data_IF_647327781604
#
_entry.id   IF_647327781604
#
_cell.length_a   1.000
_cell.length_b   1.000
_cell.length_c   1.000
_cell.angle_alpha   90.00
_cell.angle_beta   90.00
_cell.angle_gamma   90.00
#
_symmetry.space_group_name_H-M   'P 1'
#
loop_
_entity.id
_entity.type
_entity.pdbx_description
1 polymer ?
#
# COMPACT_ATOMS: atom_id res chain seq x y z
N UNK A 1 36.24 16.33 -45.37
CA UNK A 1 37.89 15.67 -45.50
C UNK A 1 37.69 15.56 -43.86
N UNK A 2 38.17 15.14 -42.79
CA UNK A 2 38.53 13.83 -42.73
C UNK A 2 37.98 12.33 -41.80
N UNK A 3 37.94 11.69 -42.98
CA UNK A 3 37.39 10.14 -41.69
C UNK A 3 38.44 9.24 -41.03
N UNK A 4 37.94 9.16 -39.93
CA UNK A 4 38.86 7.69 -39.41
C UNK A 4 38.42 6.77 -38.79
N UNK A 5 38.37 5.90 -39.21
CA UNK A 5 38.17 4.52 -39.02
C UNK A 5 38.63 3.73 -37.72
N UNK A 6 37.96 2.61 -37.73
CA UNK A 6 38.54 1.46 -37.28
C UNK A 6 39.00 1.22 -35.55
N UNK A 7 38.35 0.03 -34.88
CA UNK A 7 38.66 -1.38 -35.25
C UNK A 7 38.04 -2.42 -34.46
N UNK A 8 37.66 -3.36 -34.98
CA UNK A 8 36.58 -4.46 -34.37
C UNK A 8 38.41 -5.49 -34.00
N UNK A 9 38.04 -5.46 -32.73
CA UNK A 9 38.78 -7.03 -32.10
C UNK A 9 37.83 -8.01 -31.73
N UNK A 10 37.83 -9.14 -32.47
CA UNK A 10 37.40 -10.28 -32.01
C UNK A 10 38.71 -11.33 -31.35
N UNK A 11 38.16 -11.67 -30.30
CA UNK A 11 38.99 -12.77 -29.35
C UNK A 11 38.20 -14.16 -29.74
N UNK A 12 37.96 -14.91 -30.08
CA UNK A 12 37.96 -16.24 -29.77
C UNK A 12 38.65 -17.49 -28.80
N UNK A 13 38.55 -17.83 -27.34
CA UNK A 13 38.40 -18.83 -27.14
C UNK A 13 37.71 -19.76 -26.80
N UNK A 14 38.15 -21.01 -27.53
CA UNK A 14 37.42 -22.58 -27.04
C UNK A 14 38.47 -23.43 -26.12
N UNK A 15 37.70 -24.24 -25.57
CA UNK A 15 38.56 -25.39 -24.87
C UNK A 15 37.83 -25.37 -23.68
N UNK A 16 37.66 -26.50 -22.76
CA UNK A 16 37.42 -27.91 -22.68
C UNK A 16 37.14 -28.92 -22.11
N UNK A 17 36.18 -29.76 -22.74
CA UNK A 17 35.47 -30.80 -22.36
C UNK A 17 36.64 -31.57 -21.16
N UNK A 18 35.34 -31.70 -19.99
CA UNK A 18 35.49 -32.73 -19.63
C UNK A 18 34.63 -33.81 -18.61
N UNK A 19 34.31 -34.72 -19.20
CA UNK A 19 34.13 -36.25 -18.93
C UNK A 19 34.04 -37.03 -17.43
N UNK A 20 32.97 -36.78 -16.35
CA UNK A 20 33.07 -37.97 -15.30
C UNK A 20 31.97 -38.33 -14.50
N UNK A 21 31.71 -39.55 -15.58
CA UNK A 21 30.50 -40.59 -14.92
C UNK A 21 31.38 -41.27 -13.65
N UNK A 22 29.56 -41.34 -12.61
CA UNK A 22 30.26 -41.75 -11.89
C UNK A 22 28.53 -42.26 -11.12
N UNK A 23 28.22 -43.72 -12.37
CA UNK A 23 27.17 -44.38 -11.07
C UNK A 23 27.57 -45.13 -9.79
N UNK A 24 26.37 -44.38 -9.20
CA UNK A 24 26.02 -45.20 -7.57
C UNK A 24 24.62 -45.00 -7.64
N UNK A 25 24.31 -46.10 -7.88
CA UNK A 25 22.74 -47.19 -7.30
C UNK A 25 22.44 -46.64 -5.81
N UNK A 26 21.40 -46.05 -5.27
CA UNK A 26 21.30 -46.93 -4.23
C UNK A 26 19.24 -46.98 -4.06
N UNK A 27 19.03 -47.77 -4.25
CA UNK A 27 17.02 -48.44 -3.97
C UNK A 27 17.19 -47.60 -2.48
N UNK A 28 15.93 -47.16 -2.95
CA UNK A 28 14.43 -47.58 -1.86
C UNK A 28 14.47 -46.66 -0.59
N UNK A 29 13.70 -45.44 -0.77
CA UNK A 29 12.37 -44.66 0.40
C UNK A 29 11.72 -44.28 -0.17
N UNK A 30 10.44 -44.98 -0.17
CA UNK A 30 9.03 -44.51 -0.49
C UNK A 30 8.69 -43.28 0.49
N UNK A 31 8.15 -42.22 0.67
CA UNK A 31 8.21 -41.41 1.44
C UNK A 31 7.82 -39.41 1.34
N UNK A 32 6.46 -39.27 1.59
CA UNK A 32 6.13 -37.73 1.12
C UNK A 32 6.17 -36.86 0.18
N UNK A 33 5.35 -37.00 -0.48
CA UNK A 33 5.11 -35.95 -1.29
C UNK A 33 5.37 -34.62 -0.99
N UNK A 34 6.41 -33.96 -0.61
CA UNK A 34 6.53 -32.66 0.04
C UNK A 34 5.78 -31.55 -1.08
N UNK A 35 4.52 -31.01 -1.01
CA UNK A 35 4.19 -29.71 -1.66
C UNK A 35 5.11 -28.81 -2.01
N UNK A 36 5.87 -28.74 -3.10
CA UNK A 36 7.01 -28.01 -3.55
C UNK A 36 5.98 -26.56 -3.64
N UNK A 37 6.16 -25.64 -3.03
CA UNK A 37 5.64 -24.75 -2.94
C UNK A 37 6.20 -23.67 -3.85
N UNK A 38 5.88 -23.45 -4.95
CA UNK A 38 6.62 -22.49 -6.00
C UNK A 38 6.97 -21.23 -4.83
N UNK A 39 8.05 -20.71 -5.11
CA UNK A 39 8.60 -19.51 -4.59
C UNK A 39 7.94 -18.74 -4.52
N UNK A 40 6.78 -17.99 -4.01
CA UNK A 40 5.55 -16.88 -3.96
C UNK A 40 6.26 -15.46 -5.23
N UNK A 41 6.05 -15.99 -5.69
CA UNK A 41 6.52 -14.27 -6.59
C UNK A 41 6.64 -12.98 -5.84
N UNK A 42 7.90 -12.59 -5.38
CA UNK A 42 7.49 -11.15 -5.34
C UNK A 42 6.82 -10.30 -5.77
N UNK A 43 5.88 -9.79 -4.79
CA UNK A 43 4.64 -9.01 -5.43
C UNK A 43 5.44 -7.45 -6.10
N UNK A 44 5.41 -6.71 -6.91
CA UNK A 44 6.39 -6.22 -7.04
C UNK A 44 5.89 -4.78 -6.03
N UNK A 45 6.93 -3.79 -5.49
CA UNK A 45 6.83 -3.21 -4.48
C UNK A 45 6.14 -1.86 -5.32
N UNK A 46 5.19 -1.73 -4.39
CA UNK A 46 3.96 -0.79 -4.16
C UNK A 46 4.46 0.69 -4.20
N UNK A 47 4.40 1.27 -4.90
CA UNK A 47 5.19 3.21 -5.06
C UNK A 47 3.67 3.77 -4.85
N UNK A 48 3.97 5.05 -3.80
CA UNK A 48 2.89 5.54 -3.17
C UNK A 48 1.54 5.20 -2.32
N UNK A 49 0.74 5.58 -2.74
CA UNK A 49 -0.47 5.51 -1.56
C UNK A 49 -0.85 3.70 -1.80
N UNK A 50 -1.85 3.45 -0.15
CA UNK A 50 -2.39 1.75 -0.96
C UNK A 50 -3.69 2.46 -1.38
N UNK A 51 -4.53 0.78 -2.07
CA UNK A 51 -5.92 1.13 -2.84
C UNK A 51 -6.69 2.13 -1.69
N UNK A 52 -7.37 3.22 -2.08
CA UNK A 52 -7.79 4.14 -1.24
C UNK A 52 -9.46 3.76 -1.03
N UNK A 53 -9.86 2.77 -1.68
CA UNK A 53 -11.57 2.55 -1.61
C UNK A 53 -11.98 1.29 -1.33
N UNK A 54 -13.10 1.49 -0.51
CA UNK A 54 -13.66 0.77 0.23
C UNK A 54 -14.17 -0.92 -1.05
N UNK A 55 -14.72 -0.27 -2.11
CA UNK A 55 -15.45 -1.20 -3.28
C UNK A 55 -14.46 -1.34 -4.39
N UNK A 56 -14.86 -2.83 -4.91
CA UNK A 56 -14.18 -3.43 -6.18
C UNK A 56 -14.22 -2.38 -7.78
N UNK A 57 -12.95 -1.78 -8.03
CA UNK A 57 -12.85 -1.07 -9.26
C UNK A 57 -13.94 -1.94 -10.30
N UNK A 58 -14.48 -2.96 -10.58
CA UNK A 58 -14.56 -3.84 -11.24
C UNK A 58 -15.78 -4.25 -11.29
N UNK A 59 -16.69 -4.56 -10.05
CA UNK A 59 -17.91 -5.39 -9.81
C UNK A 59 -18.85 -4.36 -8.64
N UNK A 60 -17.62 -2.77 -7.87
CA UNK A 60 -18.92 -2.48 -7.28
C UNK A 60 -18.97 -2.33 -6.11
N UNK A 61 -18.40 -4.10 -5.70
CA UNK A 61 -18.96 -4.62 -4.48
C UNK A 61 -17.95 -4.20 -3.53
N UNK A 62 -18.56 -4.35 -2.17
CA UNK A 62 -17.74 -3.90 -0.71
C UNK A 62 -16.45 -4.88 -1.12
N UNK A 63 -15.16 -4.14 -0.46
CA UNK A 63 -14.10 -5.24 -0.16
C UNK A 63 -14.32 -5.74 1.26
N UNK A 64 -13.87 -7.54 1.31
CA UNK A 64 -13.72 -8.20 2.53
C UNK A 64 -15.45 -8.75 2.73
N UNK A 65 -16.03 -8.55 1.66
CA UNK A 65 -17.51 -9.67 2.11
C UNK A 65 -17.24 -10.65 0.81
N UNK A 66 -16.47 -10.89 0.21
CA UNK A 66 -15.68 -12.16 -0.08
C UNK A 66 -14.55 -13.15 0.34
N UNK A 67 -14.21 -13.14 1.68
CA UNK A 67 -13.01 -13.05 1.66
C UNK A 67 -12.23 -12.16 1.80
N UNK A 68 -10.62 -11.91 1.95
CA UNK A 68 -9.70 -11.35 1.89
C UNK A 68 -9.33 -10.57 0.64
N UNK A 69 -9.23 -9.65 0.14
CA UNK A 69 -8.98 -8.76 -0.98
C UNK A 69 -8.13 -9.24 -1.85
N UNK A 70 -8.50 -9.43 -2.94
CA UNK A 70 -6.91 -9.86 -3.98
C UNK A 70 -6.54 -8.37 -4.43
N UNK A 71 -5.63 -8.78 -3.67
CA UNK A 71 -3.99 -7.58 -4.18
C UNK A 71 -3.75 -7.50 -5.43
N UNK A 72 -3.46 -6.65 -6.29
CA UNK A 72 -2.64 -6.45 -7.60
C UNK A 72 -1.94 -5.15 -7.41
N UNK A 73 -0.34 -5.52 -7.99
CA UNK A 73 0.70 -4.28 -8.32
C UNK A 73 0.74 -3.95 -10.15
N UNK A 74 0.37 -2.82 -10.31
CA UNK A 74 0.31 -2.59 -11.87
C UNK A 74 0.90 -1.66 -12.21
N UNK A 75 2.60 -1.67 -12.57
CA UNK A 75 3.42 -0.02 -13.02
C UNK A 75 3.67 0.54 -11.11
N UNK A 76 3.74 -0.35 -10.12
CA UNK A 76 3.67 0.09 -8.90
C UNK A 76 2.07 0.47 -8.29
N UNK A 77 1.49 0.80 -8.73
CA UNK A 77 -0.03 1.35 -8.45
C UNK A 77 -1.28 -0.46 -7.89
N UNK A 78 -1.04 -0.29 -6.68
CA UNK A 78 -2.14 -0.99 -6.08
C UNK A 78 -2.90 -0.68 -5.95
N UNK A 79 -4.04 -2.26 -6.49
CA UNK A 79 -5.63 -2.28 -6.67
C UNK A 79 -5.98 -3.33 -5.92
N UNK A 80 -7.06 -3.42 -5.49
CA UNK A 80 -7.89 -4.22 -4.70
C UNK A 80 -9.39 -4.48 -5.39
N UNK A 81 -9.30 -5.97 -5.18
CA UNK A 81 -10.43 -6.71 -5.53
C UNK A 81 -11.30 -7.44 -4.97
N UNK A 82 -12.56 -7.68 -5.18
CA UNK A 82 -13.53 -8.81 -4.48
C UNK A 82 -13.26 -10.10 -4.51
N UNK A 83 -13.03 -10.33 -5.74
CA UNK A 83 -12.28 -11.97 -5.67
C UNK A 83 -11.56 -11.82 -6.72
N UNK A 84 -10.99 -13.62 -7.08
CA UNK A 84 -10.15 -13.92 -7.72
C UNK A 84 -10.43 -13.78 -9.63
N UNK A 85 -11.52 -12.96 -9.99
CA UNK A 85 -11.94 -13.10 -10.83
C UNK A 85 -11.73 -11.57 -11.78
N UNK A 86 -11.77 -10.83 -11.06
CA UNK A 86 -11.61 -9.49 -10.94
C UNK A 86 -10.58 -8.66 -11.96
N UNK A 87 -9.43 -9.39 -11.05
CA UNK A 87 -7.99 -8.97 -11.89
C UNK A 87 -8.09 -9.21 -13.14
N UNK A 88 -8.51 -10.58 -14.33
CA UNK A 88 -8.29 -10.61 -14.73
C UNK A 88 -9.24 -9.82 -16.20
N UNK A 89 -10.52 -9.47 -15.41
CA UNK A 89 -11.41 -8.39 -16.06
C UNK A 89 -10.81 -7.68 -16.43
N UNK A 90 -10.02 -6.80 -15.19
CA UNK A 90 -9.26 -5.38 -15.25
C UNK A 90 -8.22 -5.30 -16.11
N UNK A 91 -7.14 -6.51 -16.30
CA UNK A 91 -6.13 -6.61 -17.20
C UNK A 91 -6.64 -6.61 -19.23
N UNK A 92 -7.63 -7.20 -18.73
CA UNK A 92 -8.32 -7.43 -20.33
C UNK A 92 -8.22 -5.88 -20.89
N UNK A 93 -8.82 -5.26 -20.04
CA UNK A 93 -8.48 -3.48 -20.87
C UNK A 93 -7.85 -2.59 -19.97
N UNK A 94 -6.76 -3.15 -19.53
CA UNK A 94 -5.70 -2.72 -18.51
C UNK A 94 -5.67 -0.54 -18.41
N UNK A 95 -5.19 -0.21 -19.66
CA UNK A 95 -5.06 1.18 -19.61
C UNK A 95 -6.10 2.02 -19.56
N UNK A 96 -8.04 1.48 -19.86
CA UNK A 96 -8.71 2.26 -19.80
C UNK A 96 -9.46 1.85 -18.52
N UNK A 97 -9.31 0.77 -17.98
CA UNK A 97 -9.59 0.78 -16.37
C UNK A 97 -8.65 1.17 -15.34
N UNK A 98 -7.11 1.41 -15.95
CA UNK A 98 -6.29 2.51 -14.79
C UNK A 98 -6.81 4.11 -14.99
N UNK A 99 -7.28 4.36 -15.95
CA UNK A 99 -7.81 5.62 -16.08
C UNK A 99 -9.10 6.12 -15.72
N UNK A 100 -10.22 4.88 -15.62
CA UNK A 100 -11.41 5.16 -15.25
C UNK A 100 -11.18 5.13 -13.56
N UNK A 101 -9.69 4.51 -12.96
CA UNK A 101 -9.23 4.60 -11.40
C UNK A 101 -9.13 6.13 -11.13
N UNK A 102 -8.25 6.60 -12.31
CA UNK A 102 -7.72 7.98 -12.14
C UNK A 102 -8.64 8.83 -11.83
N UNK A 103 -9.51 9.15 -12.61
CA UNK A 103 -10.94 9.72 -13.08
C UNK A 103 -11.85 9.86 -11.21
N UNK A 104 -12.06 8.61 -10.80
CA UNK A 104 -12.30 8.59 -9.68
C UNK A 104 -11.39 8.83 -8.46
N UNK A 105 -9.87 8.73 -8.65
CA UNK A 105 -8.99 9.31 -7.96
C UNK A 105 -9.49 10.69 -7.52
N UNK A 106 -8.71 10.89 -8.73
CA UNK A 106 -9.36 12.65 -8.96
C UNK A 106 -10.55 13.33 -8.78
N UNK A 107 -11.60 12.87 -8.52
CA UNK A 107 -12.89 13.11 -8.39
C UNK A 107 -12.95 13.11 -7.08
N UNK A 108 -12.09 12.04 -6.12
CA UNK A 108 -12.16 11.86 -4.86
C UNK A 108 -11.03 12.93 -4.00
N UNK A 109 -10.17 13.10 -4.63
CA UNK A 109 -8.89 13.74 -4.01
C UNK A 109 -8.89 15.77 -4.40
N UNK A 110 -9.43 15.65 -5.40
CA UNK A 110 -9.56 16.88 -6.25
C UNK A 110 -10.00 18.40 -5.21
N UNK A 111 -10.83 17.98 -4.92
CA UNK A 111 -11.82 18.65 -3.86
C UNK A 111 -10.75 19.20 -2.32
N UNK A 112 -10.01 18.07 -2.07
CA UNK A 112 -9.21 18.32 -0.61
C UNK A 112 -7.46 18.40 -0.47
N UNK A 113 -7.64 18.84 -2.05
CA UNK A 113 -6.04 19.12 -2.37
C UNK A 113 -5.86 20.06 -2.01
N UNK A 114 -4.41 19.96 -1.50
CA UNK A 114 -3.98 21.27 -0.32
C UNK A 114 -3.29 22.51 -0.82
N UNK A 115 -2.76 22.11 -2.10
CA UNK A 115 -1.79 22.93 -3.03
C UNK A 115 -2.53 23.92 -4.00
N UNK A 116 -2.18 25.15 -3.99
CA UNK A 116 -2.63 26.14 -5.07
C UNK A 116 -1.63 26.24 -6.06
N UNK A 117 -0.57 26.00 -5.74
CA UNK A 117 1.20 25.91 -6.30
C UNK A 117 1.63 24.60 -7.07
N UNK A 118 2.10 24.54 -8.24
CA UNK A 118 2.53 23.85 -8.64
C UNK A 118 3.67 22.74 -7.27
N UNK A 119 3.09 21.75 -7.50
CA UNK A 119 4.33 20.77 -6.80
C UNK A 119 5.99 20.51 -7.67
N UNK A 120 6.21 21.28 -8.10
CA UNK A 120 7.81 20.82 -8.90
C UNK A 120 8.34 21.94 -8.70
N UNK A 121 7.46 23.44 -9.66
CA UNK A 121 8.26 24.82 -9.94
C UNK A 121 7.62 25.64 -8.44
N UNK A 122 6.77 25.36 -7.86
CA UNK A 122 6.07 26.22 -6.33
C UNK A 122 5.53 27.72 -7.03
N UNK A 123 5.17 27.49 -8.51
CA UNK A 123 4.40 28.91 -8.85
C UNK A 123 3.24 28.06 -9.14
N UNK A 124 1.87 29.28 -8.98
CA UNK A 124 0.33 29.25 -8.81
C UNK A 124 -0.08 28.04 -10.12
N UNK A 125 -1.03 27.58 -9.58
CA UNK A 125 -1.42 26.47 -10.68
C UNK A 125 -2.28 27.34 -11.34
N UNK A 126 -2.49 26.75 -12.87
CA UNK A 126 -3.34 27.62 -13.56
C UNK A 126 -4.40 26.95 -13.01
N UNK A 127 -6.23 27.70 -13.92
CA UNK A 127 -7.33 27.62 -13.69
C UNK A 127 -7.43 25.86 -14.12
N UNK A 128 -6.69 25.42 -14.70
CA UNK A 128 -6.78 24.16 -14.99
C UNK A 128 -5.30 23.57 -15.40
N UNK A 129 -5.11 22.83 -14.37
CA UNK A 129 -3.91 22.04 -13.82
C UNK A 129 -3.37 21.02 -14.44
N UNK A 130 -2.22 20.65 -15.03
CA UNK A 130 -1.83 19.47 -15.43
C UNK A 130 -2.25 18.47 -14.01
N UNK A 131 -3.02 17.31 -14.30
CA UNK A 131 -3.37 16.42 -13.45
C UNK A 131 -2.90 14.94 -14.16
N UNK A 132 -2.43 14.19 -13.30
CA UNK A 132 -2.01 12.85 -13.25
C UNK A 132 -2.07 11.82 -11.69
N UNK A 133 -2.29 10.41 -11.86
CA UNK A 133 -2.10 10.02 -10.75
C UNK A 133 -1.24 9.00 -10.77
N UNK A 134 0.01 8.86 -9.61
CA UNK A 134 1.09 8.23 -9.04
C UNK A 134 0.77 7.65 -7.68
N UNK A 135 0.91 6.08 -8.11
CA UNK A 135 1.15 5.53 -7.01
C UNK A 135 -0.67 5.91 -6.11
N UNK A 136 -1.63 5.80 -7.14
CA UNK A 136 -3.15 5.95 -6.08
C UNK A 136 -3.19 7.96 -5.46
N UNK A 137 -2.17 8.60 -5.83
CA UNK A 137 -2.67 10.14 -4.99
C UNK A 137 -2.20 10.60 -6.66
N UNK A 138 -3.16 11.84 -5.94
CA UNK A 138 -3.05 12.78 -7.08
C UNK A 138 -2.73 13.72 -7.21
N UNK A 139 -1.85 14.30 -8.30
CA UNK A 139 -0.55 15.62 -8.25
C UNK A 139 -1.31 16.29 -9.68
N UNK A 140 -0.95 17.36 -8.87
CA UNK A 140 -1.04 18.99 -9.70
C UNK A 140 -0.10 19.71 -9.83
N UNK A 141 0.15 19.52 -11.17
CA UNK A 141 1.05 20.51 -11.75
C UNK A 141 0.48 21.63 -12.76
N UNK A 142 2.25 22.57 -12.56
CA UNK A 142 1.50 23.71 -14.50
C UNK A 142 1.70 23.85 -15.32
N UNK A 143 2.11 22.50 -15.52
CA UNK A 143 1.85 22.01 -17.07
C UNK A 143 2.69 20.73 -17.18
N UNK A 144 2.40 19.61 -18.38
CA UNK A 144 2.79 18.45 -18.52
C UNK A 144 4.44 18.53 -18.64
N UNK A 145 5.04 19.33 -18.67
CA UNK A 145 6.42 18.90 -18.95
C UNK A 145 6.59 19.09 -17.76
N UNK A 146 6.36 19.73 -16.48
CA UNK A 146 6.74 19.20 -15.25
C UNK A 146 6.67 17.72 -14.66
N UNK A 147 5.76 16.87 -15.41
CA UNK A 147 6.05 15.51 -14.70
C UNK A 147 7.35 14.76 -15.00
N UNK A 148 8.00 15.65 -16.28
CA UNK A 148 9.59 14.62 -16.43
C UNK A 148 10.49 14.76 -14.93
N UNK A 149 10.35 16.34 -14.42
CA UNK A 149 11.27 16.51 -12.99
C UNK A 149 10.59 15.95 -12.12
N UNK A 150 8.86 16.04 -11.92
CA UNK A 150 8.35 14.87 -10.73
C UNK A 150 9.25 13.76 -10.90
N UNK A 151 8.98 12.82 -11.82
CA UNK A 151 9.73 11.43 -12.48
C UNK A 151 11.39 11.36 -11.79
N UNK A 152 11.75 12.45 -11.65
CA UNK A 152 13.32 12.15 -11.19
C UNK A 152 13.37 11.87 -9.43
N UNK A 153 12.27 12.75 -8.51
CA UNK A 153 12.39 12.55 -7.21
C UNK A 153 11.08 12.20 -6.63
N UNK A 154 10.29 11.15 -7.43
CA UNK A 154 8.88 11.55 -6.89
C UNK A 154 8.41 11.00 -5.27
N UNK A 155 9.50 10.71 -4.33
CA UNK A 155 9.39 10.45 -3.33
C UNK A 155 9.89 11.72 -2.29
N UNK A 156 10.28 12.98 -2.71
CA UNK A 156 10.77 13.85 -2.47
C UNK A 156 9.45 15.08 -2.60
N UNK A 157 9.27 14.92 -3.64
CA UNK A 157 7.35 15.35 -4.12
C UNK A 157 6.24 14.80 -3.10
N UNK A 158 6.45 13.99 -2.80
CA UNK A 158 5.04 12.97 -2.19
C UNK A 158 5.16 13.67 -0.40
N UNK A 159 6.49 13.86 -0.17
CA UNK A 159 6.54 14.04 0.86
C UNK A 159 6.39 15.75 1.33
N UNK A 160 6.43 16.25 -0.24
CA UNK A 160 5.79 17.66 0.33
C UNK A 160 4.48 17.74 0.07
N UNK A 161 3.71 17.34 -0.66
CA UNK A 161 2.39 17.14 -0.73
C UNK A 161 1.84 16.65 0.78
N UNK A 162 2.44 15.49 1.34
CA UNK A 162 1.99 15.46 2.52
C UNK A 162 2.14 16.27 3.80
N UNK A 163 3.50 16.77 3.70
CA UNK A 163 3.22 18.34 5.01
C UNK A 163 2.51 19.47 4.41
N UNK A 164 1.88 19.77 3.22
CA UNK A 164 0.94 20.36 2.73
C UNK A 164 -0.48 19.99 3.27
N UNK A 165 -0.89 18.51 3.27
CA UNK A 165 -1.98 17.98 3.81
C UNK A 165 -2.11 17.68 5.55
N UNK A 166 -0.67 17.38 5.89
CA UNK A 166 -0.78 18.05 7.52
C UNK A 166 -1.14 18.91 7.73
N UNK A 167 0.08 20.25 7.24
CA UNK A 167 -0.25 21.27 7.81
C UNK A 167 -2.00 21.83 6.95
N UNK A 168 -2.64 21.78 6.08
CA UNK A 168 -4.07 22.13 5.91
C UNK A 168 -5.04 21.34 6.97
N UNK A 169 -4.70 19.85 7.46
CA UNK A 169 -5.59 19.43 7.68
C UNK A 169 -5.49 18.92 9.64
N UNK A 170 -3.80 19.56 10.06
CA UNK A 170 -4.14 19.17 11.08
C UNK A 170 -4.33 19.91 12.27
N UNK A 171 -4.84 21.29 12.14
CA UNK A 171 -5.48 21.80 12.96
C UNK A 171 -7.22 21.84 13.57
N UNK A 172 -7.90 21.23 12.71
CA UNK A 172 -8.93 20.80 12.33
C UNK A 172 -9.20 18.98 12.61
N UNK A 173 -8.23 18.53 12.77
CA UNK A 173 -8.12 17.06 12.70
C UNK A 173 -9.16 16.39 14.06
N UNK A 174 -10.41 15.86 13.65
CA UNK A 174 -11.50 15.43 14.43
C UNK A 174 -11.32 14.90 15.17
N UNK A 175 -10.70 13.63 15.33
CA UNK A 175 -10.82 12.71 15.97
C UNK A 175 -9.73 13.26 17.26
N UNK A 176 -9.89 12.53 18.30
CA UNK A 176 -9.34 12.57 19.51
C UNK A 176 -8.48 11.62 20.41
N UNK A 177 -9.25 10.05 19.57
CA UNK A 177 -8.48 9.09 19.95
C UNK A 177 -7.99 8.68 18.70
N UNK A 178 -6.83 7.52 18.57
CA UNK A 178 -6.45 6.36 17.66
C UNK A 178 -7.69 5.88 16.81
N UNK A 179 -8.32 5.80 15.57
CA UNK A 179 -8.87 5.47 14.48
C UNK A 179 -8.59 3.89 14.87
N UNK A 180 -7.43 3.45 15.17
CA UNK A 180 -7.16 1.69 15.03
C UNK A 180 -7.56 1.18 16.56
N UNK A 181 -6.67 1.84 17.63
CA UNK A 181 -6.52 1.30 18.84
C UNK A 181 -7.65 1.89 20.03
N UNK A 182 -8.35 2.95 19.43
CA UNK A 182 -8.69 3.99 20.88
C UNK A 182 -8.43 4.42 21.54
N UNK A 183 -6.72 4.67 21.61
CA UNK A 183 -5.76 5.25 22.58
C UNK A 183 -6.08 6.99 22.53
N UNK A 184 -5.70 7.83 23.32
CA UNK A 184 -5.96 8.98 23.27
C UNK A 184 -4.70 9.73 23.31
N UNK A 185 -4.54 10.38 22.21
CA UNK A 185 -2.94 10.96 22.08
C UNK A 185 -2.51 11.74 23.14
N UNK A 186 -1.05 11.95 23.09
CA UNK A 186 -0.61 12.64 23.99
C UNK A 186 -0.42 11.76 25.43
N UNK A 187 -0.96 10.30 25.70
CA UNK A 187 -1.10 9.70 26.90
C UNK A 187 0.84 9.43 26.91
N UNK A 188 0.91 7.86 27.53
CA UNK A 188 1.86 7.12 27.32
C UNK A 188 2.39 6.87 25.96
N UNK A 189 1.74 6.58 25.04
CA UNK A 189 2.06 6.21 23.80
C UNK A 189 2.92 7.58 23.17
N UNK A 190 3.07 9.01 23.40
CA UNK A 190 3.89 10.01 23.01
C UNK A 190 2.46 11.05 21.96
N UNK A 191 3.55 11.51 21.43
CA UNK A 191 2.68 12.02 20.81
C UNK A 191 2.28 11.58 19.06
N UNK A 192 0.69 11.75 18.20
CA UNK A 192 0.62 11.00 17.22
C UNK A 192 1.29 11.10 16.07
N UNK A 193 1.64 9.59 15.39
CA UNK A 193 2.20 9.56 13.86
C UNK A 193 1.05 10.23 13.25
N UNK A 194 1.46 11.57 11.88
CA UNK A 194 0.40 11.66 11.32
C UNK A 194 1.06 10.88 9.88
N UNK A 195 -0.36 10.53 9.54
CA UNK A 195 -0.48 9.50 7.79
C UNK A 195 -1.36 10.15 7.03
N UNK A 196 -0.66 10.32 5.50
CA UNK A 196 -1.46 10.96 4.49
C UNK A 196 -1.70 9.48 4.05
N UNK A 197 -2.91 9.40 3.32
CA UNK A 197 -3.52 8.18 2.85
C UNK A 197 -4.40 8.88 1.31
N UNK A 198 -4.22 8.94 0.64
CA UNK A 198 -5.15 9.48 -0.61
C UNK A 198 -5.71 10.83 -0.16
N UNK A 199 -4.49 11.76 0.29
CA UNK A 199 -4.71 13.30 0.58
C UNK A 199 -5.77 13.62 1.94
N UNK A 200 -5.74 12.77 2.61
CA UNK A 200 -6.68 12.81 4.12
C UNK A 200 -5.30 12.12 5.16
N UNK A 201 -5.10 13.27 6.36
CA UNK A 201 -4.21 12.99 7.57
C UNK A 201 -5.29 11.82 8.04
N UNK A 202 -4.27 10.68 8.30
CA UNK A 202 -4.90 10.15 9.18
C UNK A 202 -3.92 9.75 10.52
N UNK A 203 -4.57 10.57 11.90
CA UNK A 203 -3.40 10.29 13.18
C UNK A 203 -3.77 8.77 13.79
N UNK A 204 -2.38 8.23 14.36
CA UNK A 204 -2.39 7.09 15.13
C UNK A 204 -1.48 6.95 16.20
N UNK A 205 -1.55 6.75 17.22
CA UNK A 205 -0.90 6.43 18.16
C UNK A 205 0.62 5.91 18.38
N UNK A 206 0.65 4.69 16.89
CA UNK A 206 2.19 3.94 17.07
C UNK A 206 2.05 3.40 16.40
N UNK A 207 3.65 2.90 15.80
CA UNK A 207 3.72 2.06 14.42
C UNK A 207 3.10 0.84 13.78
N UNK A 208 2.77 0.10 14.75
CA UNK A 208 2.31 -1.00 14.20
C UNK A 208 0.53 -0.68 14.03
N UNK A 209 -0.54 0.91 14.74
CA UNK A 209 -1.60 1.13 14.08
C UNK A 209 -1.22 1.70 12.46
N UNK A 210 -0.19 2.05 12.00
CA UNK A 210 0.45 2.53 10.83
C UNK A 210 0.03 1.13 9.95
N UNK A 211 0.41 0.26 10.48
CA UNK A 211 0.42 -1.38 9.72
C UNK A 211 -0.91 -1.46 9.67
N UNK A 212 -2.11 -1.36 10.21
CA UNK A 212 -3.32 -1.35 10.57
C UNK A 212 -4.43 -0.41 9.01
N UNK A 213 -3.80 0.69 9.20
CA UNK A 213 -4.39 1.94 8.38
C UNK A 213 -3.61 1.67 6.77
N UNK A 214 -2.83 1.05 6.45
CA UNK A 214 -1.97 0.40 5.30
C UNK A 214 -2.57 -0.35 4.92
N UNK A 215 -3.31 -1.45 5.70
CA UNK A 215 -3.95 -2.65 5.41
C UNK A 215 -5.43 -2.28 4.57
N UNK A 216 -5.72 -2.24 5.62
CA UNK A 216 -7.46 -1.24 4.95
C UNK A 216 -7.47 0.42 5.38
N UNK A 217 -7.03 1.35 4.31
CA UNK A 217 -7.23 2.54 4.28
C UNK A 217 -8.25 3.59 3.77
N UNK A 218 -9.00 2.30 3.38
CA UNK A 218 -10.84 3.00 2.96
C UNK A 218 -11.34 3.14 4.54
N UNK A 219 -11.40 2.11 5.04
CA UNK A 219 -11.69 1.55 6.42
C UNK A 219 -11.57 2.80 7.33
N UNK A 220 -10.24 3.44 7.56
CA UNK A 220 -9.71 4.55 8.13
C UNK A 220 -10.05 6.26 7.42
N UNK A 221 -9.62 5.76 6.15
CA UNK A 221 -10.57 7.18 5.59
C UNK A 221 -11.74 7.65 5.76
N UNK A 222 -12.53 6.18 5.45
CA UNK A 222 -13.96 7.00 6.10
C UNK A 222 -14.65 6.93 7.46
N UNK A 223 -13.56 6.76 8.69
CA UNK A 223 -13.93 7.13 10.32
C UNK A 223 -13.37 8.87 9.76
N UNK A 224 -12.20 8.92 9.66
CA UNK A 224 -12.13 10.97 9.15
C UNK A 224 -12.51 11.46 8.63
N UNK A 225 -13.35 11.09 7.16
CA UNK A 225 -14.43 12.23 7.08
C UNK A 225 -15.79 11.92 7.19
N UNK A 226 -15.71 10.59 7.92
CA UNK A 226 -17.38 10.85 8.33
C UNK A 226 -17.69 11.67 9.95
N UNK A 227 -16.12 11.85 10.54
CA UNK A 227 -16.08 12.59 11.68
C UNK A 227 -16.13 14.03 11.78
N UNK A 228 -15.32 14.56 10.03
CA UNK A 228 -15.29 15.57 9.94
C UNK A 228 -16.52 15.97 9.41
N UNK A 229 -17.65 15.18 9.02
CA UNK A 229 -18.93 15.62 8.35
C UNK A 229 -19.81 15.59 9.84
N UNK A 230 -19.10 15.73 11.04
CA UNK A 230 -20.07 15.35 12.51
C UNK A 230 -21.32 13.75 12.89
N UNK A 231 -20.60 13.19 11.51
CA UNK A 231 -21.25 11.99 11.55
C UNK A 231 -20.66 11.12 12.76
N UNK A 232 -21.40 10.53 13.36
CA UNK A 232 -21.00 9.52 14.41
C UNK A 232 -20.42 8.40 13.77
N UNK A 233 -18.85 8.27 14.06
CA UNK A 233 -18.03 7.23 13.54
C UNK A 233 -18.90 5.93 14.11
N UNK A 234 -18.92 4.37 12.91
CA UNK A 234 -19.27 3.84 13.34
C UNK A 234 -18.56 3.05 14.44
N UNK A 235 -18.71 2.81 15.43
CA UNK A 235 -18.33 1.64 16.92
C UNK A 235 -17.97 0.47 16.15
N UNK A 236 -16.07 0.46 16.50
CA UNK A 236 -15.41 -1.06 16.16
C UNK A 236 -16.56 -1.83 17.28
N UNK A 237 -17.36 -2.26 16.92
CA UNK A 237 -17.85 -3.73 17.05
C UNK A 237 -16.37 -5.02 17.16
N UNK A 238 -16.02 -5.61 18.08
CA UNK A 238 -15.25 -6.35 17.36
C UNK A 238 -13.34 -6.84 17.24
N UNK A 239 -12.84 -6.01 18.36
CA UNK A 239 -12.02 -6.91 19.22
C UNK A 239 -11.93 -7.44 20.29
N UNK A 240 -12.69 -9.04 20.71
CA UNK A 240 -12.79 -9.62 21.66
C UNK A 240 -11.43 -9.89 22.07
N UNK A 241 -11.10 -8.91 23.00
CA UNK A 241 -9.38 -9.15 24.00
C UNK A 241 -8.76 -10.81 24.19
N UNK A 242 -7.95 -10.95 23.55
CA UNK A 242 -7.37 -12.18 24.36
C UNK A 242 -6.99 -11.68 25.66
N UNK A 243 -7.94 -11.90 26.69
CA UNK A 243 -7.22 -12.19 27.92
C UNK A 243 -6.29 -13.29 27.98
N UNK A 244 -5.32 -12.91 28.67
CA UNK A 244 -4.03 -14.04 29.04
C UNK A 244 -4.50 -15.26 29.75
N UNK A 245 -4.24 -16.41 29.52
CA UNK A 245 -4.47 -17.59 30.04
C UNK A 245 -3.69 -17.66 31.35
N UNK A 246 -3.91 -16.52 32.73
CA UNK A 246 -2.81 -17.12 33.40
C UNK A 246 -3.30 -18.46 34.48
N UNK A 247 -2.32 -19.32 34.72
CA UNK A 247 -1.91 -20.03 35.95
C UNK A 247 -2.76 -21.17 36.05
N UNK A 248 -2.61 -22.71 35.54
CA UNK A 248 -2.51 -23.76 36.18
C UNK A 248 -1.68 -23.94 37.51
N UNK A 249 -2.90 -23.40 38.56
CA UNK A 249 -1.79 -23.62 40.05
C UNK A 249 -2.46 -25.33 40.20
N UNK A 250 -1.72 -25.96 40.49
CA UNK A 250 -1.36 -27.57 40.89
C UNK A 250 -2.07 -27.19 42.32
N UNK A 251 -3.04 -28.23 42.89
CA UNK A 251 -2.94 -28.94 44.09
C UNK A 251 -3.28 -29.99 44.13
N UNK A 252 -2.10 -30.66 45.01
CA UNK A 252 -1.75 -31.74 45.41
C UNK A 252 -2.51 -32.36 46.48
N UNK A 253 -3.13 -33.45 45.92
CA UNK A 253 -4.35 -33.93 46.81
C UNK A 253 -3.48 -34.83 47.78
N UNK A 254 -2.62 -35.32 48.98
CA UNK A 254 -2.02 -35.86 49.57
C UNK A 254 -2.98 -36.66 49.87
N UNK A 255 -2.81 -38.28 49.96
CA UNK A 255 -3.22 -39.88 50.46
C UNK A 255 -2.89 -39.82 52.14
N UNK A 256 -3.62 -39.89 52.55
CA UNK A 256 -3.91 -40.36 54.14
C UNK A 256 -4.51 -41.54 53.92
N UNK A 257 -3.74 -42.70 54.80
CA UNK A 257 -4.00 -44.12 55.32
C UNK A 257 -5.36 -43.21 56.30
N UNK A 258 -5.83 -44.10 56.66
CA UNK A 258 -6.56 -44.93 57.57
C UNK A 258 -8.02 -46.18 57.40
#
# INVERSE_FOLDING_TARGET
>A
MTATRLSVMTAVLAGLLSTGSVLAQHEGHEGHAGHDQAPAAKTPARVGDAYPFATCPISGKQLGTMGDPVVKVYDGREVRYCCGGCPKKFEKHLQQSLAKLDEKIAADQGPIYPLKTSLVTGKDLPEKPFEFVYGNRLIRLGAEQERAEFAKAPAKYLATLDQAVVGAQGKGYPLKECPVSGEKYGGDMGDPIDLVVAGRLVRVCCKDCKKDVEKDPAKFIGLVDAARKGEKPATHEGHEQHKGQEGHGGKDAGHGHE
#
